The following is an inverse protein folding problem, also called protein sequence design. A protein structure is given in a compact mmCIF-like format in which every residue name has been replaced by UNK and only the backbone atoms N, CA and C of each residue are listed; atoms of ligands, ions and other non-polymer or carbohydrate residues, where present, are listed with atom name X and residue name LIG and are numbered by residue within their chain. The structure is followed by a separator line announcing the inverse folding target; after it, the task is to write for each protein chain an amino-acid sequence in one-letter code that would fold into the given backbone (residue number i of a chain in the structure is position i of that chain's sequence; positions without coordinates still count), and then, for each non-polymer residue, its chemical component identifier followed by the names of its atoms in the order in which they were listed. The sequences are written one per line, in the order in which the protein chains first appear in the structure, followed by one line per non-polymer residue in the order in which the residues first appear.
data_IF_563566212395
#
_entry.id   IF_563566212395
#
_cell.length_a   1.000
_cell.length_b   1.000
_cell.length_c   1.000
_cell.angle_alpha   90.00
_cell.angle_beta   90.00
_cell.angle_gamma   90.00
#
_symmetry.space_group_name_H-M   'P 1'
#
loop_
_entity.id
_entity.type
_entity.pdbx_description
1 polymer ?
#
# COMPACT_ATOMS: atom_id res chain seq x y z
N UNK A 1 -2.61 -4.87 -23.80
CA UNK A 1 -3.19 -4.64 -23.11
C UNK A 1 -2.23 -2.91 -22.42
N UNK A 2 -3.40 -2.24 -22.06
CA UNK A 2 -2.27 -1.30 -21.75
C UNK A 2 -2.60 -1.47 -20.25
N UNK A 3 -1.21 -0.58 -19.56
CA UNK A 3 -0.76 -0.68 -17.81
C UNK A 3 -2.44 0.08 -17.33
N UNK A 4 -2.70 -0.23 -16.52
CA UNK A 4 -3.28 -0.03 -15.60
C UNK A 4 -2.94 1.31 -15.39
N UNK A 5 -3.97 2.62 -15.10
CA UNK A 5 -3.54 4.39 -14.95
C UNK A 5 -3.58 4.67 -13.27
N UNK A 6 -3.21 5.42 -13.08
CA UNK A 6 -3.16 5.97 -11.62
C UNK A 6 -4.22 6.02 -10.77
N UNK A 7 -5.20 6.60 -11.57
CA UNK A 7 -6.70 5.81 -10.71
C UNK A 7 -7.27 4.84 -10.86
N UNK A 8 -7.09 4.11 -11.64
CA UNK A 8 -7.74 2.56 -11.61
C UNK A 8 -6.28 2.19 -10.28
N UNK A 9 -5.45 1.93 -10.07
CA UNK A 9 -4.53 2.20 -9.06
C UNK A 9 -4.71 2.20 -7.44
N UNK A 10 -5.15 3.43 -7.42
CA UNK A 10 -5.46 4.09 -6.44
C UNK A 10 -6.79 3.16 -5.78
N UNK A 11 -7.89 3.63 -6.58
CA UNK A 11 -9.18 2.79 -6.33
C UNK A 11 -8.90 1.19 -5.60
N UNK A 12 -7.94 0.31 -6.70
CA UNK A 12 -7.21 -1.09 -6.31
C UNK A 12 -6.89 -0.60 -4.72
N UNK A 13 -5.91 0.06 -4.37
CA UNK A 13 -5.08 0.43 -2.70
C UNK A 13 -6.39 0.68 -1.93
N UNK A 14 -7.74 1.38 -2.47
CA UNK A 14 -8.79 2.14 -1.42
C UNK A 14 -9.18 0.45 -1.36
N UNK A 15 -9.22 -0.37 -1.60
CA UNK A 15 -10.20 -1.95 -1.75
C UNK A 15 -9.36 -2.58 -1.16
N UNK A 16 -7.68 -3.00 -1.22
CA UNK A 16 -7.09 -3.87 -0.20
C UNK A 16 -6.31 -3.47 0.06
N UNK A 17 -6.75 -2.10 0.89
CA UNK A 17 -5.94 -1.37 2.20
C UNK A 17 -6.88 -0.36 2.59
N UNK A 18 -8.16 -0.84 3.13
CA UNK A 18 -9.24 0.16 2.99
C UNK A 18 -9.23 0.88 4.41
N UNK A 19 -9.65 2.36 4.34
CA UNK A 19 -10.18 2.68 5.42
C UNK A 19 -11.24 2.06 5.98
N UNK A 20 -11.30 2.83 7.82
CA UNK A 20 -12.49 2.10 8.53
C UNK A 20 -13.86 2.70 8.03
N UNK A 21 -13.32 3.85 7.80
CA UNK A 21 -14.76 4.38 7.07
C UNK A 21 -14.70 5.66 6.49
N UNK A 22 -15.10 6.13 5.07
CA UNK A 22 -15.17 7.38 4.30
C UNK A 22 -16.22 8.12 4.07
N UNK A 23 -15.76 8.71 4.41
CA UNK A 23 -17.05 10.34 4.12
C UNK A 23 -16.62 11.14 3.00
N UNK A 24 -18.13 11.53 2.28
CA UNK A 24 -17.50 12.57 1.16
C UNK A 24 -17.94 13.81 1.58
N UNK A 25 -17.52 15.06 1.69
CA UNK A 25 -18.27 15.85 1.84
C UNK A 25 -17.17 17.54 1.79
N UNK A 26 -17.78 18.17 1.04
CA UNK A 26 -17.40 19.42 0.46
C UNK A 26 -16.27 19.06 -0.90
N UNK A 27 -16.55 18.46 -1.51
CA UNK A 27 -15.63 18.11 -2.83
C UNK A 27 -14.16 17.38 -2.10
N UNK A 28 -14.35 16.84 -0.91
CA UNK A 28 -13.48 15.87 -0.63
C UNK A 28 -14.06 14.25 -0.07
N UNK A 29 -12.92 13.31 -0.16
CA UNK A 29 -13.44 11.85 0.31
C UNK A 29 -11.86 11.79 1.50
N UNK A 30 -12.65 11.74 2.78
CA UNK A 30 -12.08 11.90 4.03
C UNK A 30 -12.38 10.77 4.36
N UNK A 31 -11.01 9.98 4.97
CA UNK A 31 -11.03 8.87 5.53
C UNK A 31 -10.73 8.66 6.77
N UNK A 32 -11.57 7.77 7.62
CA UNK A 32 -10.82 7.84 8.90
C UNK A 32 -10.46 6.38 9.18
N UNK A 33 -8.99 6.32 9.61
CA UNK A 33 -8.04 5.56 9.53
C UNK A 33 -8.24 4.13 10.63
N UNK A 34 -8.39 4.84 11.90
CA UNK A 34 -8.54 3.82 13.19
C UNK A 34 -7.11 3.79 13.39
N UNK A 35 -6.09 4.45 13.58
CA UNK A 35 -4.57 4.12 13.40
C UNK A 35 -4.16 3.39 12.12
N UNK A 36 -4.27 2.97 10.98
CA UNK A 36 -4.37 2.07 10.11
C UNK A 36 -2.95 2.53 9.36
N UNK A 37 -2.55 3.65 9.85
CA UNK A 37 -1.22 4.75 8.72
C UNK A 37 -2.23 5.40 8.07
N UNK A 38 -0.55 6.77 7.51
CA UNK A 38 -1.68 7.53 7.08
C UNK A 38 -2.23 7.32 5.57
N UNK A 39 -1.98 6.45 4.78
CA UNK A 39 -2.80 5.97 3.12
C UNK A 39 -4.09 5.37 3.80
N UNK A 40 -4.66 4.96 5.11
CA UNK A 40 -5.88 4.52 5.63
C UNK A 40 -6.99 6.32 6.14
N UNK A 41 -5.80 6.99 6.28
CA UNK A 41 -6.40 8.62 7.32
C UNK A 41 -6.38 9.69 6.10
N UNK A 42 -5.46 9.69 5.13
CA UNK A 42 -5.46 11.01 4.08
C UNK A 42 -6.87 11.03 3.10
N UNK A 43 -6.87 12.27 3.48
CA UNK A 43 -7.90 12.60 2.87
C UNK A 43 -7.62 13.57 1.26
N UNK A 44 -8.57 12.95 0.31
CA UNK A 44 -8.08 13.25 -0.87
C UNK A 44 -9.54 13.98 -1.59
N UNK A 45 -9.03 14.57 -2.84
CA UNK A 45 -9.53 15.74 -3.86
C UNK A 45 -10.32 14.48 -4.69
N UNK A 46 -11.75 15.42 -4.43
CA UNK A 46 -12.68 14.79 -5.16
C UNK A 46 -12.88 15.33 -6.87
N UNK A 47 -12.99 16.35 -6.66
CA UNK A 47 -13.54 17.34 -7.76
C UNK A 47 -11.92 18.04 -8.54
N UNK A 48 -12.33 18.45 -9.90
CA UNK A 48 -11.15 19.35 -10.41
C UNK A 48 -11.12 20.28 -9.65
N UNK A 49 -12.07 21.45 -9.27
CA UNK A 49 -11.74 22.99 -8.61
C UNK A 49 -11.45 22.54 -7.31
N UNK A 50 -10.76 23.12 -6.51
CA UNK A 50 -10.32 23.06 -5.14
C UNK A 50 -10.77 23.63 -4.27
N UNK A 51 -11.54 22.80 -3.61
CA UNK A 51 -12.80 22.93 -2.66
C UNK A 51 -12.39 24.02 -1.17
N UNK A 52 -13.07 24.12 -0.44
CA UNK A 52 -12.49 24.69 0.87
C UNK A 52 -11.77 24.01 1.70
N UNK A 53 -10.90 24.18 1.94
CA UNK A 53 -10.26 23.42 2.39
C UNK A 53 -10.42 22.90 4.66
N UNK A 54 -10.99 24.07 4.80
CA UNK A 54 -11.57 24.41 6.08
C UNK A 54 -12.49 23.20 6.29
N UNK A 55 -13.21 22.76 5.50
CA UNK A 55 -14.43 21.50 5.53
C UNK A 55 -13.55 20.45 6.03
N UNK A 56 -12.94 19.43 5.07
CA UNK A 56 -12.10 18.55 5.09
C UNK A 56 -11.39 18.65 6.81
N UNK A 57 -10.51 20.10 7.01
CA UNK A 57 -9.80 20.13 8.53
C UNK A 57 -10.73 20.25 9.86
N UNK A 58 -11.51 20.81 10.07
CA UNK A 58 -12.51 20.83 10.75
C UNK A 58 -13.18 18.78 11.00
N UNK A 59 -13.38 17.93 9.85
CA UNK A 59 -13.57 16.87 9.68
C UNK A 59 -13.15 15.78 10.23
N UNK A 60 -11.41 16.60 10.11
CA UNK A 60 -10.24 15.43 10.68
C UNK A 60 -9.89 15.71 11.67
N UNK A 61 -10.16 16.87 12.33
CA UNK A 61 -10.18 17.33 13.56
C UNK A 61 -11.17 16.58 14.77
N UNK A 62 -12.29 16.76 14.40
CA UNK A 62 -13.60 15.94 14.60
C UNK A 62 -13.58 14.54 14.94
N UNK A 63 -12.69 13.80 14.06
CA UNK A 63 -12.20 12.64 13.58
C UNK A 63 -11.18 12.00 14.89
N UNK A 64 -10.72 12.85 15.33
CA UNK A 64 -8.98 13.18 16.31
C UNK A 64 -8.37 12.95 15.27
N UNK A 65 -7.61 12.78 13.95
CA UNK A 65 -6.88 12.32 13.31
C UNK A 65 -6.04 13.94 12.44
N UNK A 66 -4.66 13.86 12.71
CA UNK A 66 -4.32 14.70 11.72
C UNK A 66 -4.40 15.12 10.45
N UNK A 67 -4.38 16.44 10.30
CA UNK A 67 -4.98 17.06 9.11
C UNK A 67 -3.72 16.47 7.95
N UNK A 68 -4.40 15.44 6.86
CA UNK A 68 -3.26 14.64 5.96
C UNK A 68 -4.06 14.68 4.78
N UNK A 69 -3.27 14.87 3.87
CA UNK A 69 -3.89 15.13 2.59
C UNK A 69 -3.16 14.50 1.59
N UNK A 70 -3.45 13.49 0.76
CA UNK A 70 -2.74 13.03 -0.19
C UNK A 70 -2.45 13.90 -1.75
N UNK A 71 -1.57 14.45 -2.30
CA UNK A 71 -1.39 15.28 -3.21
C UNK A 71 -0.76 13.97 -4.51
N UNK A 72 -1.56 13.83 -5.62
CA UNK A 72 -1.77 13.75 -6.66
C UNK A 72 -0.81 14.77 -7.65
N UNK A 73 0.49 13.93 -8.25
CA UNK A 73 0.96 14.92 -9.24
C UNK A 73 0.38 16.04 -10.19
N UNK A 74 -0.97 15.62 -10.26
CA UNK A 74 -2.47 16.66 -11.06
C UNK A 74 -2.80 17.87 -9.95
N UNK A 75 -2.45 17.72 -8.57
CA UNK A 75 -3.32 18.46 -7.70
C UNK A 75 -2.26 19.70 -7.17
N UNK A 76 -1.48 20.00 -8.26
CA UNK A 76 -0.62 21.52 -8.33
C UNK A 76 -1.39 22.02 -7.19
N UNK A 77 -2.44 23.12 -7.32
CA UNK A 77 -2.88 24.42 -6.39
C UNK A 77 -3.68 23.98 -5.33
N UNK A 78 -3.74 22.60 -5.17
CA UNK A 78 -4.00 21.69 -3.55
C UNK A 78 -2.55 21.94 -2.85
N UNK A 79 -1.55 21.51 -3.66
CA UNK A 79 -0.41 21.32 -2.65
C UNK A 79 0.21 22.11 -2.61
N UNK A 80 0.13 23.81 -3.28
CA UNK A 80 0.67 24.91 -3.11
C UNK A 80 -0.10 25.90 -1.91
N UNK A 81 -2.01 25.80 -1.96
CA UNK A 81 -2.38 26.37 -1.29
C UNK A 81 -1.98 25.64 0.42
N UNK A 82 -1.74 24.14 0.11
CA UNK A 82 -1.49 23.83 1.88
C UNK A 82 -0.19 23.68 2.11
N UNK A 83 0.97 24.24 1.15
CA UNK A 83 2.07 24.84 1.45
C UNK A 83 1.94 26.37 2.36
N UNK A 84 1.22 27.00 1.59
CA UNK A 84 0.81 28.40 2.09
C UNK A 84 -0.07 28.31 3.46
N UNK A 85 -0.73 27.27 4.09
CA UNK A 85 -1.40 27.00 5.19
C UNK A 85 0.12 26.17 6.38
N UNK A 86 1.17 26.52 5.93
CA UNK A 86 2.28 25.94 6.85
C UNK A 86 2.02 24.14 6.45
N UNK A 87 1.38 23.21 5.75
CA UNK A 87 1.53 22.11 5.73
C UNK A 87 2.92 21.39 5.32
N UNK A 88 3.84 20.47 5.99
CA UNK A 88 5.19 20.34 5.40
C UNK A 88 5.00 18.58 4.39
N UNK A 89 5.29 18.56 3.76
CA UNK A 89 5.59 17.42 2.65
C UNK A 89 6.40 15.82 3.72
N UNK A 90 5.39 15.29 3.98
CA UNK A 90 5.85 13.46 4.13
C UNK A 90 5.78 12.54 3.47
N UNK A 91 6.52 11.51 3.48
CA UNK A 91 6.09 9.99 2.56
C UNK A 91 6.44 9.96 1.43
N UNK A 92 6.95 10.75 0.58
CA UNK A 92 6.50 11.00 -0.96
C UNK A 92 6.92 9.10 -1.54
N UNK A 93 5.83 8.76 -2.26
CA UNK A 93 5.78 7.41 -2.43
C UNK A 93 5.81 7.21 -4.54
N UNK A 94 5.94 6.07 -4.41
CA UNK A 94 5.82 5.32 -5.64
C UNK A 94 4.88 4.13 -5.70
N UNK A 95 4.51 4.44 -6.64
CA UNK A 95 3.41 3.39 -6.90
C UNK A 95 3.93 2.41 -8.49
N UNK A 96 4.19 1.30 -8.34
CA UNK A 96 4.78 0.27 -9.09
C UNK A 96 3.76 -0.76 -9.99
N UNK A 97 4.27 -1.53 -10.84
CA UNK A 97 3.21 -2.22 -11.17
C UNK A 97 3.58 -2.85 -12.57
N UNK A 98 3.39 -4.35 -12.64
CA UNK A 98 3.90 -4.77 -14.02
C UNK A 98 2.76 -5.74 -14.36
N UNK A 99 2.98 -6.31 -15.78
CA UNK A 99 2.38 -7.15 -15.96
C UNK A 99 2.36 -8.76 -15.38
N UNK A 100 1.88 -9.36 -14.55
CA UNK A 100 1.77 -10.38 -13.77
C UNK A 100 2.84 -11.56 -14.09
N UNK A 101 2.97 -11.83 -15.57
CA UNK A 101 3.23 -12.53 -16.28
C UNK A 101 5.29 -12.48 -16.28
N UNK A 102 5.06 -11.16 -16.14
CA UNK A 102 7.04 -10.47 -16.39
C UNK A 102 7.48 -10.53 -14.65
N UNK A 103 6.59 -10.23 -13.94
CA UNK A 103 6.59 -10.93 -12.54
C UNK A 103 7.27 -11.95 -12.03
N UNK A 104 9.00 -12.14 -12.25
CA UNK A 104 9.81 -12.71 -11.84
C UNK A 104 9.77 -14.15 -12.52
N UNK A 105 10.70 -14.68 -13.18
CA UNK A 105 10.65 -15.62 -14.03
C UNK A 105 11.17 -17.22 -13.66
N UNK A 106 11.61 -16.78 -12.28
CA UNK A 106 11.73 -17.93 -11.91
C UNK A 106 10.81 -19.00 -10.56
N UNK A 107 11.13 -20.15 -10.71
CA UNK A 107 10.16 -20.54 -10.02
C UNK A 107 10.63 -20.93 -8.79
N UNK A 108 9.85 -20.31 -7.74
CA UNK A 108 9.76 -20.46 -6.18
C UNK A 108 10.07 -22.17 -5.50
N UNK A 109 11.34 -22.20 -4.92
CA UNK A 109 11.63 -23.91 -4.48
C UNK A 109 10.75 -24.18 -3.42
N UNK A 110 10.12 -25.37 -3.90
CA UNK A 110 8.67 -25.97 -3.15
C UNK A 110 9.03 -26.07 -1.76
N UNK A 111 7.85 -25.65 -0.74
CA UNK A 111 7.88 -25.35 0.82
C UNK A 111 8.59 -24.26 1.83
N UNK A 112 9.07 -23.18 0.36
CA UNK A 112 9.88 -22.13 0.76
C UNK A 112 9.05 -20.93 0.89
N UNK A 113 7.57 -21.24 0.69
CA UNK A 113 6.39 -20.08 0.59
C UNK A 113 5.21 -20.62 1.03
N UNK A 114 4.59 -20.28 1.95
CA UNK A 114 2.73 -20.47 2.03
C UNK A 114 2.15 -19.29 1.83
N UNK A 115 0.68 -19.39 1.50
CA UNK A 115 -0.61 -18.39 1.69
C UNK A 115 -1.01 -19.09 2.82
N UNK A 116 -1.79 -17.84 3.21
CA UNK A 116 -2.50 -18.59 4.97
C UNK A 116 -3.04 -17.25 4.81
N UNK A 117 -4.52 -17.31 5.41
CA UNK A 117 -5.36 -16.47 5.95
C UNK A 117 -6.11 -16.78 6.88
N UNK A 118 -6.83 -16.97 8.13
CA UNK A 118 -6.09 -16.01 8.94
C UNK A 118 -4.80 -15.53 9.28
N UNK A 119 -3.96 -14.84 9.38
CA UNK A 119 -2.47 -14.54 9.70
C UNK A 119 -2.02 -15.41 11.08
N UNK A 120 -1.09 -16.21 10.90
CA UNK A 120 -0.41 -16.80 11.70
C UNK A 120 0.22 -16.20 12.92
N UNK A 121 0.73 -16.32 13.92
CA UNK A 121 1.42 -15.47 15.32
C UNK A 121 2.61 -15.19 14.60
N UNK A 122 3.07 -16.12 13.98
CA UNK A 122 4.69 -15.72 13.49
C UNK A 122 4.15 -14.23 12.58
N UNK A 123 3.61 -14.37 11.74
CA UNK A 123 3.47 -13.21 10.64
C UNK A 123 2.71 -11.87 11.96
N UNK A 124 2.13 -12.21 12.41
CA UNK A 124 2.16 -10.52 13.64
C UNK A 124 3.11 -10.28 13.69
N UNK A 125 3.92 -11.02 14.58
CA UNK A 125 5.64 -11.17 14.80
C UNK A 125 6.45 -10.16 13.84
N UNK A 126 6.36 -10.76 12.91
CA UNK A 126 7.52 -10.46 12.01
C UNK A 126 6.53 -8.78 11.39
N UNK A 127 5.55 -8.42 11.23
CA UNK A 127 4.66 -7.55 11.23
C UNK A 127 4.91 -6.53 12.05
N UNK A 128 4.55 -6.64 13.56
CA UNK A 128 5.28 -5.85 14.82
C UNK A 128 6.70 -5.49 14.27
N UNK A 129 7.52 -6.37 14.23
CA UNK A 129 9.02 -6.14 13.89
C UNK A 129 9.23 -4.87 13.05
N UNK A 130 8.46 -4.99 11.92
CA UNK A 130 8.44 -3.91 10.93
C UNK A 130 7.44 -2.91 11.55
N UNK A 131 6.90 -2.48 12.00
CA UNK A 131 6.02 -1.61 12.35
C UNK A 131 4.95 -1.38 11.74
N UNK A 132 4.16 -2.70 11.91
CA UNK A 132 3.14 -3.18 11.17
C UNK A 132 1.96 -3.58 12.37
N UNK A 133 1.56 -2.87 13.34
CA UNK A 133 0.98 -3.01 14.43
C UNK A 133 -0.37 -3.83 14.09
N UNK A 134 -1.17 -4.17 15.43
CA UNK A 134 -2.65 -4.59 15.26
C UNK A 134 -3.53 -3.55 14.37
N UNK A 135 -3.43 -2.43 14.77
CA UNK A 135 -3.98 -1.59 13.81
C UNK A 135 -3.97 -1.38 12.22
N UNK A 136 -2.79 -1.63 12.22
CA UNK A 136 -2.53 -2.11 10.30
C UNK A 136 -2.75 -3.61 10.15
N UNK A 137 -2.94 -4.28 10.77
CA UNK A 137 -3.33 -6.22 10.22
C UNK A 137 -5.02 -5.51 10.51
N UNK A 138 -5.32 -5.23 11.38
CA UNK A 138 -6.89 -5.10 11.35
C UNK A 138 -7.64 -4.18 9.81
N UNK A 139 -6.82 -3.55 8.93
CA UNK A 139 -6.61 -3.23 8.09
C UNK A 139 -6.95 -4.51 7.17
N UNK A 140 -6.31 -5.06 6.94
CA UNK A 140 -5.86 -6.31 5.87
C UNK A 140 -7.51 -6.68 6.36
N UNK A 141 -7.81 -6.96 7.62
CA UNK A 141 -9.56 -7.74 8.07
C UNK A 141 -10.37 -7.02 7.52
N UNK A 142 -10.02 -6.02 7.06
CA UNK A 142 -11.19 -5.00 6.48
C UNK A 142 -11.66 -5.17 5.12
N UNK A 143 -10.72 -5.96 4.36
CA UNK A 143 -10.55 -6.70 2.81
C UNK A 143 -11.88 -7.31 2.61
N UNK A 144 -12.66 -6.82 2.03
CA UNK A 144 -13.75 -7.73 1.07
C UNK A 144 -13.54 -8.63 0.22
N UNK A 145 -12.65 -8.09 -0.94
CA UNK A 145 -12.22 -9.03 -2.01
C UNK A 145 -11.62 -9.93 -1.70
N UNK A 146 -10.28 -11.11 -2.80
CA UNK A 146 -10.13 -11.92 -2.55
C UNK A 146 -8.82 -11.75 -1.76
N UNK A 147 -8.10 -12.11 -0.70
CA UNK A 147 -6.86 -11.83 -0.02
C UNK A 147 -6.65 -12.84 0.44
N UNK A 148 -4.93 -12.81 0.77
CA UNK A 148 -4.49 -13.94 1.62
C UNK A 148 -2.97 -13.26 2.01
N UNK A 149 -2.75 -14.12 3.48
CA UNK A 149 -1.12 -13.27 3.94
C UNK A 149 -0.17 -14.63 3.46
N UNK A 150 1.03 -13.81 3.37
CA UNK A 150 2.14 -14.93 2.85
C UNK A 150 3.35 -15.09 3.64
N UNK A 151 3.78 -16.27 3.95
CA UNK A 151 5.11 -16.41 4.74
C UNK A 151 6.03 -17.10 3.45
N UNK A 152 7.40 -16.49 3.43
CA UNK A 152 8.47 -16.78 3.36
C UNK A 152 9.77 -17.43 4.28
N UNK A 153 10.43 -18.38 3.82
CA UNK A 153 11.13 -18.65 4.72
C UNK A 153 12.64 -18.68 4.04
N UNK A 154 13.78 -18.36 4.97
CA UNK A 154 15.35 -18.48 4.86
C UNK A 154 15.66 -20.11 5.19
N UNK A 155 15.87 -20.67 4.25
CA UNK A 155 16.47 -22.14 4.72
C UNK A 155 15.06 -22.97 5.48
N UNK A 156 15.22 -23.44 6.55
CA UNK A 156 14.47 -23.84 7.63
C UNK A 156 13.52 -22.72 8.07
N UNK A 157 13.69 -21.74 8.53
CA UNK A 157 13.55 -20.55 9.27
C UNK A 157 12.13 -19.11 8.49
N UNK A 158 11.07 -18.76 9.00
CA UNK A 158 10.67 -18.39 8.56
C UNK A 158 10.64 -16.50 8.79
N UNK A 159 10.94 -16.33 7.57
CA UNK A 159 12.07 -15.37 7.75
C UNK A 159 10.96 -13.61 6.97
N UNK A 160 10.24 -13.87 6.62
CA UNK A 160 9.84 -12.69 5.85
C UNK A 160 7.85 -12.85 5.43
N UNK A 161 7.40 -12.07 6.01
CA UNK A 161 5.64 -12.08 5.45
C UNK A 161 5.14 -10.90 4.63
N UNK A 162 4.23 -11.20 4.17
CA UNK A 162 3.78 -10.17 3.10
C UNK A 162 2.28 -10.10 3.03
N UNK A 163 1.43 -9.04 2.80
CA UNK A 163 -0.11 -9.39 2.37
C UNK A 163 -0.71 -8.92 1.20
N UNK A 164 -1.54 -10.14 0.09
CA UNK A 164 -1.68 -9.62 -0.91
C UNK A 164 -3.43 -9.71 -0.96
N UNK A 165 -3.92 -8.66 -1.55
CA UNK A 165 -5.64 -8.69 -1.69
C UNK A 165 -5.93 -8.22 -3.64
N UNK A 166 -7.15 -8.42 -4.36
CA UNK A 166 -7.10 -8.68 -5.58
C UNK A 166 -8.41 -7.47 -5.64
N UNK A 167 -8.15 -6.58 -6.45
CA UNK A 167 -9.48 -6.03 -7.09
C UNK A 167 -9.73 -5.56 -8.25
N UNK A 168 -10.06 -5.97 -9.10
CA UNK A 168 -10.37 -6.17 -10.34
C UNK A 168 -9.23 -7.47 -10.96
N UNK A 169 -8.96 -6.86 -12.01
CA UNK A 169 -7.46 -7.33 -12.60
C UNK A 169 -6.17 -6.94 -12.05
N UNK A 170 -6.19 -6.27 -10.53
CA UNK A 170 -5.09 -6.00 -10.20
C UNK A 170 -4.56 -6.83 -8.56
N UNK A 171 -3.62 -7.34 -8.74
CA UNK A 171 -3.37 -8.18 -7.26
C UNK A 171 -2.14 -7.11 -6.63
N UNK A 172 -2.66 -6.32 -5.38
CA UNK A 172 -1.82 -5.47 -4.76
C UNK A 172 -1.31 -5.95 -3.50
N UNK A 173 0.20 -6.19 -3.57
CA UNK A 173 0.76 -6.15 -2.20
C UNK A 173 1.60 -5.49 -1.29
N UNK A 174 0.99 -5.61 -0.26
CA UNK A 174 0.92 -4.53 1.14
C UNK A 174 1.97 -4.99 1.99
N UNK A 175 2.30 -4.74 3.08
CA UNK A 175 2.97 -5.42 4.41
C UNK A 175 4.47 -6.27 4.11
N UNK A 176 5.16 -5.71 2.86
CA UNK A 176 6.17 -6.86 3.05
C UNK A 176 7.35 -6.73 3.92
N UNK A 177 7.60 -7.23 4.97
CA UNK A 177 8.52 -7.73 5.66
C UNK A 177 9.10 -8.44 6.13
N UNK A 178 10.84 -8.19 5.92
CA UNK A 178 11.76 -9.24 5.67
C UNK A 178 12.86 -8.74 7.23
N UNK A 179 12.62 -10.14 8.40
CA UNK A 179 13.69 -9.89 9.12
C UNK A 179 14.96 -9.50 9.29
N UNK A 180 15.15 -8.67 10.05
CA UNK A 180 16.93 -7.67 9.70
C UNK A 180 17.81 -8.68 9.63
N UNK A 181 17.87 -10.23 9.97
CA UNK A 181 18.98 -10.79 10.24
C UNK A 181 19.00 -12.18 9.05
N UNK A 182 17.40 -11.94 8.28
CA UNK A 182 17.92 -12.70 6.77
C UNK A 182 17.49 -12.17 5.68
N UNK A 183 17.30 -10.53 5.74
CA UNK A 183 17.80 -9.20 4.36
C UNK A 183 18.76 -9.69 3.32
N UNK A 184 18.61 -9.49 2.61
CA UNK A 184 19.25 -9.98 0.88
C UNK A 184 19.94 -11.39 1.06
N UNK A 185 18.82 -12.38 1.20
CA UNK A 185 18.98 -13.90 1.32
C UNK A 185 17.49 -14.04 0.16
N UNK A 186 16.81 -13.60 -0.78
CA UNK A 186 15.94 -13.51 -1.32
C UNK A 186 14.51 -13.17 -1.02
N UNK A 187 14.48 -13.74 0.41
CA UNK A 187 13.50 -13.60 1.10
C UNK A 187 11.97 -13.09 0.20
N UNK A 188 12.12 -11.76 0.31
CA UNK A 188 11.20 -10.89 -0.18
C UNK A 188 11.36 -10.82 -1.52
N UNK A 189 11.93 -11.92 -2.46
CA UNK A 189 11.81 -11.91 -3.97
C UNK A 189 10.69 -13.39 -3.89
N UNK A 190 10.85 -14.12 -3.48
CA UNK A 190 9.94 -14.97 -2.76
C UNK A 190 8.90 -15.08 -2.09
N UNK A 191 8.29 -14.12 -1.47
CA UNK A 191 7.10 -13.32 -1.40
C UNK A 191 6.55 -12.54 -2.10
N UNK A 192 7.31 -12.22 -3.41
CA UNK A 192 6.41 -11.31 -4.63
C UNK A 192 5.83 -12.32 -5.24
N UNK A 193 7.00 -13.35 -5.77
CA UNK A 193 6.62 -14.56 -6.66
C UNK A 193 5.40 -15.16 -6.02
N UNK A 194 5.09 -15.61 -5.07
CA UNK A 194 4.30 -16.17 -4.41
C UNK A 194 3.33 -15.22 -4.33
N UNK A 195 3.36 -13.95 -4.03
CA UNK A 195 1.97 -13.13 -4.42
C UNK A 195 1.86 -13.20 -5.64
N UNK A 196 2.31 -13.11 -6.82
CA UNK A 196 1.78 -13.33 -8.07
C UNK A 196 1.47 -14.67 -8.70
N UNK A 197 1.36 -15.51 -8.05
CA UNK A 197 1.32 -16.77 -8.22
C UNK A 197 -0.08 -17.35 -7.59
N UNK A 198 -0.40 -16.83 -6.87
CA UNK A 198 -1.68 -16.43 -5.87
C UNK A 198 -2.51 -15.40 -6.75
N UNK A 199 -1.87 -14.70 -6.98
CA UNK A 199 -2.98 -13.51 -7.48
C UNK A 199 -3.44 -14.01 -8.88
N UNK A 200 -2.58 -14.49 -10.11
CA UNK A 200 -2.61 -14.89 -11.32
C UNK A 200 -3.88 -16.15 -11.00
N UNK A 201 -3.86 -16.96 -9.78
CA UNK A 201 -4.77 -17.75 -9.73
C UNK A 201 -6.23 -17.28 -9.43
N UNK A 202 -6.31 -16.18 -8.83
CA UNK A 202 -7.36 -15.65 -8.45
C UNK A 202 -7.94 -14.61 -9.73
N UNK A 203 -6.95 -14.77 -10.49
CA UNK A 203 -7.39 -14.19 -11.91
C UNK A 203 -7.06 -12.69 -12.15
N UNK A 204 -6.31 -12.24 -11.11
CA UNK A 204 -5.16 -11.00 -11.62
C UNK A 204 -4.48 -10.75 -12.69
N UNK A 205 -4.27 -10.12 -13.63
CA UNK A 205 -3.24 -9.75 -14.65
C UNK A 205 -2.68 -8.69 -14.72
N UNK A 206 -2.48 -7.74 -13.26
CA UNK A 206 -1.68 -7.11 -13.06
C UNK A 206 -0.56 -7.32 -11.57
N UNK A 207 0.38 -6.85 -11.51
CA UNK A 207 0.57 -6.83 -9.90
C UNK A 207 1.61 -5.54 -9.68
N UNK A 208 0.61 -4.99 -8.39
CA UNK A 208 0.96 -3.66 -8.25
C UNK A 208 1.46 -3.49 -6.67
N UNK A 209 2.55 -2.36 -6.49
CA UNK A 209 2.27 -2.55 -4.65
C UNK A 209 3.25 -0.70 -4.95
N UNK A 210 3.03 -0.20 -3.63
CA UNK A 210 3.52 1.31 -3.02
C UNK A 210 4.76 1.23 -2.31
N UNK A 211 5.60 1.93 -2.40
CA UNK A 211 6.59 2.20 -1.95
C UNK A 211 7.25 3.92 -1.69
N UNK A 212 7.46 4.26 -0.13
CA UNK A 212 8.05 5.45 0.10
C UNK A 212 9.64 5.64 -1.22
N UNK A 213 10.12 6.51 -1.41
CA UNK A 213 11.22 7.05 -2.69
C UNK A 213 12.43 6.23 -1.12
N UNK A 214 12.26 7.36 -0.29
CA UNK A 214 13.93 7.20 0.25
C UNK A 214 13.86 5.13 1.02
N UNK A 215 12.47 4.38 0.66
CA UNK A 215 12.88 2.77 0.85
C UNK A 215 13.78 2.75 -0.43
N UNK A 216 15.42 2.68 -0.36
CA UNK A 216 16.07 2.34 -1.54
C UNK A 216 16.51 0.84 -1.77
N UNK A 217 16.20 -0.03 -0.79
CA UNK A 217 15.78 -1.22 -0.69
C UNK A 217 15.27 -1.82 -1.63
N UNK A 218 13.69 -1.47 -1.16
CA UNK A 218 12.51 -1.83 -1.64
C UNK A 218 12.27 -1.48 -3.11
N UNK A 219 12.99 -0.72 -3.42
CA UNK A 219 12.90 0.42 -4.93
C UNK A 219 13.98 -0.56 -6.17
N UNK A 220 14.82 -0.48 -5.62
CA UNK A 220 16.00 -1.90 -5.91
C UNK A 220 15.19 -3.10 -6.14
N UNK A 221 14.77 -3.73 -5.38
CA UNK A 221 14.28 -5.02 -5.30
C UNK A 221 13.14 -4.85 -6.33
N UNK A 222 11.92 -4.21 -6.66
CA UNK A 222 11.02 -4.09 -7.24
C UNK A 222 11.42 -3.74 -8.56
N UNK A 223 12.04 -3.00 -9.35
CA UNK A 223 12.45 -2.30 -10.29
C UNK A 223 13.47 -3.76 -11.29
N UNK A 224 14.39 -5.08 -9.81
CA UNK A 224 14.89 -5.79 -10.65
C UNK A 224 14.09 -7.06 -10.99
N UNK A 225 12.69 -6.49 -10.51
CA UNK A 225 11.49 -7.85 -10.63
C UNK A 225 10.90 -7.16 -11.73
N UNK A 226 10.97 -6.67 -12.59
CA UNK A 226 10.07 -5.82 -13.79
C UNK A 226 8.80 -5.06 -13.45
N UNK A 227 9.34 -4.75 -12.23
CA UNK A 227 8.15 -3.64 -11.73
C UNK A 227 8.37 -2.39 -12.45
N UNK A 228 7.42 -1.37 -13.27
CA UNK A 228 7.51 -0.37 -13.74
C UNK A 228 7.03 0.67 -12.75
N UNK A 229 7.94 2.03 -12.37
CA UNK A 229 7.25 2.75 -11.99
C UNK A 229 6.21 3.93 -12.53
N UNK A 230 5.19 3.97 -11.99
CA UNK A 230 4.07 4.34 -12.70
C UNK A 230 3.74 6.13 -12.72
N UNK A 231 3.44 6.69 -11.55
CA UNK A 231 3.18 7.51 -10.81
C UNK A 231 3.99 7.43 -9.23
N UNK A 232 3.66 9.18 -8.69
CA UNK A 232 4.29 9.74 -7.90
C UNK A 232 3.39 9.97 -6.90
N UNK A 233 3.04 10.19 -5.20
CA UNK A 233 2.11 11.05 -5.03
C UNK A 233 2.97 11.18 -3.46
N UNK A 234 2.40 12.42 -2.90
CA UNK A 234 2.85 12.78 -1.15
C UNK A 234 1.99 12.76 -0.37
N UNK A 235 2.02 12.68 0.68
CA UNK A 235 1.43 13.47 1.79
C UNK A 235 1.75 14.73 2.11
N UNK A 236 0.53 15.57 2.24
CA UNK A 236 0.95 17.00 3.15
C UNK A 236 0.47 16.87 4.67
N UNK A 237 1.16 16.81 5.99
CA UNK A 237 0.79 16.84 7.19
C UNK A 237 0.69 18.31 7.70
N UNK A 238 -0.13 18.52 8.59
CA UNK A 238 -0.10 19.38 9.76
C UNK A 238 -0.69 19.01 11.07
N UNK A 239 -0.04 18.72 11.96
CA UNK A 239 0.49 18.03 12.94
C UNK A 239 -0.91 19.14 13.83
N UNK A 240 -1.94 18.31 14.79
CA UNK A 240 -3.22 19.35 15.47
C UNK A 240 -2.75 19.81 16.40
#
# INVERSE_FOLDING_TARGET
MSLPNARKLLRATDATWPAHSITQKGGWKIRYGAGGGKRVSATTKVQNKLPIIEVAEDKMQALGQDKLFMILEEDYELDVALETRGYSIVDRSIIYICDILKLVSEPTPVAQTYQVWEPLEIMREIWQAGGIGDARVKVMDRVAGPKTGLLARDGDTVAGTAFVAIKDDIGMVHAVEVLQKNRRKGVARKLMAQAASWAKANGAIYMSLMTTKNNVPANKLYRSMNMEPTTTYHYRIKES
#
